data_IF_251977586479
#
_entry.id   IF_251977586479
#
_cell.length_a   1.000
_cell.length_b   1.000
_cell.length_c   1.000
_cell.angle_alpha   90.00
_cell.angle_beta   90.00
_cell.angle_gamma   90.00
#
_symmetry.space_group_name_H-M   'P 1'
#
loop_
_entity.id
_entity.type
_entity.pdbx_description
1 polymer ?
#
# COMPACT_ATOMS: atom_id res chain seq x y z
N UNK A 1 22.38 5.25 -14.40
CA UNK A 1 22.35 5.46 -13.81
C UNK A 1 21.42 5.47 -13.48
N UNK A 2 21.64 5.42 -13.48
CA UNK A 2 20.39 6.09 -12.33
C UNK A 2 19.66 4.79 -11.79
N UNK A 3 20.42 4.07 -11.56
CA UNK A 3 19.63 3.66 -10.01
C UNK A 3 19.70 4.56 -9.16
N UNK A 4 18.53 4.94 -9.43
CA UNK A 4 17.99 6.01 -7.94
C UNK A 4 17.63 5.75 -6.77
N UNK A 5 17.99 4.42 -6.45
CA UNK A 5 17.66 3.35 -5.11
C UNK A 5 18.93 2.45 -4.61
N UNK A 6 19.06 2.30 -3.26
CA UNK A 6 19.87 1.31 -2.71
C UNK A 6 19.33 -0.19 -3.01
N UNK A 7 20.15 -1.01 -3.27
CA UNK A 7 19.56 -2.52 -3.53
C UNK A 7 18.50 -3.11 -2.58
N UNK A 8 19.17 -2.74 -1.30
CA UNK A 8 18.02 -3.28 0.05
C UNK A 8 17.19 -1.92 0.29
N UNK A 9 16.95 -0.93 -0.36
CA UNK A 9 16.04 -0.08 -0.31
C UNK A 9 14.45 -0.80 -0.38
N UNK A 10 13.33 -0.76 0.50
CA UNK A 10 11.92 -1.26 0.30
C UNK A 10 11.31 -0.61 -0.78
N UNK A 11 10.87 -2.01 -1.14
CA UNK A 11 9.62 -1.65 -2.25
C UNK A 11 8.40 -1.65 -2.10
N UNK A 12 7.47 -0.79 -2.28
CA UNK A 12 6.35 -0.23 -2.41
C UNK A 12 5.41 -0.88 -3.86
N UNK A 13 4.15 -1.55 -2.97
CA UNK A 13 3.41 -1.62 -4.75
C UNK A 13 2.46 -0.98 -4.24
N UNK A 14 1.76 0.41 -4.64
CA UNK A 14 0.69 1.08 -4.49
C UNK A 14 -0.99 0.69 -5.50
N UNK A 15 -1.60 0.43 -4.86
CA UNK A 15 -3.15 -0.10 -5.76
C UNK A 15 -3.71 1.34 -5.29
N UNK A 16 -4.25 1.27 -6.43
CA UNK A 16 -5.53 2.75 -6.19
C UNK A 16 -6.01 3.11 -7.55
N UNK A 17 -7.61 2.95 -7.82
CA UNK A 17 -8.34 3.15 -9.30
C UNK A 17 -8.35 4.27 -9.61
N UNK A 18 -7.86 5.57 -8.99
CA UNK A 18 -7.66 6.77 -9.40
C UNK A 18 -6.28 6.93 -10.25
N UNK A 19 -6.24 6.71 -10.75
CA UNK A 19 -5.14 7.29 -11.92
C UNK A 19 -4.60 8.54 -11.16
N UNK A 20 -4.82 9.54 -10.77
CA UNK A 20 -4.27 10.76 -10.45
C UNK A 20 -3.76 10.65 -8.85
N UNK A 21 -4.78 10.12 -8.58
CA UNK A 21 -3.69 9.93 -6.85
C UNK A 21 -2.90 8.77 -7.19
N UNK A 22 -3.08 7.96 -7.71
CA UNK A 22 -2.53 6.92 -7.73
C UNK A 22 -1.14 7.32 -8.08
N UNK A 23 -0.52 7.90 -8.99
CA UNK A 23 0.54 8.75 -9.85
C UNK A 23 1.18 9.95 -8.78
N UNK A 24 0.28 10.55 -7.84
CA UNK A 24 1.24 11.27 -6.97
C UNK A 24 1.69 10.81 -5.69
N UNK A 25 0.98 9.56 -5.56
CA UNK A 25 0.87 8.33 -4.32
C UNK A 25 2.63 8.04 -4.99
N UNK A 26 3.11 7.55 -6.22
CA UNK A 26 4.11 7.07 -6.73
C UNK A 26 5.12 7.74 -6.41
N UNK A 27 4.60 9.36 -6.94
CA UNK A 27 6.03 9.95 -7.01
C UNK A 27 6.35 10.47 -5.37
N UNK A 28 5.76 10.44 -4.78
CA UNK A 28 5.77 10.76 -3.18
C UNK A 28 6.82 9.95 -2.55
N UNK A 29 6.26 8.36 -3.33
CA UNK A 29 7.39 7.35 -2.57
C UNK A 29 8.54 7.03 -3.26
N UNK A 30 8.75 7.23 -4.30
CA UNK A 30 10.01 7.52 -5.23
C UNK A 30 10.82 8.81 -4.46
N UNK A 31 10.42 9.98 -4.32
CA UNK A 31 10.86 11.17 -3.77
C UNK A 31 11.78 10.64 -2.47
N UNK A 32 10.98 9.46 -1.68
CA UNK A 32 11.36 8.94 -0.67
C UNK A 32 12.30 8.20 -0.49
N UNK A 33 13.23 7.45 -1.50
CA UNK A 33 13.85 6.70 -2.25
C UNK A 33 13.66 5.33 -1.87
N UNK A 34 12.34 4.85 -2.19
CA UNK A 34 11.67 3.91 -2.15
C UNK A 34 11.71 2.87 -3.73
N UNK A 35 12.07 2.16 -4.31
CA UNK A 35 11.23 0.97 -5.32
C UNK A 35 9.72 1.03 -5.25
N UNK A 36 9.12 1.40 -6.53
CA UNK A 36 7.88 1.66 -6.43
C UNK A 36 7.06 0.56 -7.51
N UNK A 37 6.14 -0.14 -7.52
CA UNK A 37 5.31 -0.53 -8.52
C UNK A 37 4.19 -0.09 -8.55
N UNK A 38 2.85 -0.08 -9.40
CA UNK A 38 1.45 0.41 -9.60
C UNK A 38 0.68 -0.46 -9.64
N UNK A 39 -0.46 -0.46 -9.07
CA UNK A 39 -1.73 -1.16 -10.20
C UNK A 39 -3.24 -0.46 -9.93
N UNK A 40 -3.70 -0.82 -10.92
CA UNK A 40 -4.46 0.20 -10.83
C UNK A 40 -6.04 -0.67 -10.93
N UNK A 41 -6.43 -1.98 -9.90
CA UNK A 41 -7.39 -2.41 -9.33
C UNK A 41 -6.60 -3.27 -8.45
N UNK A 42 -7.39 -4.15 -7.68
CA UNK A 42 -7.21 -5.33 -6.76
C UNK A 42 -6.64 -6.49 -7.69
N UNK A 43 -6.71 -6.88 -8.84
CA UNK A 43 -6.68 -8.04 -8.82
C UNK A 43 -4.87 -7.54 -9.86
N UNK A 44 -5.20 -6.81 -10.49
CA UNK A 44 -3.75 -6.40 -11.22
C UNK A 44 -2.72 -6.42 -9.90
N UNK A 45 -3.07 -5.62 -8.83
CA UNK A 45 -2.35 -5.56 -7.39
C UNK A 45 -1.81 -7.19 -7.22
N UNK A 46 -3.00 -8.28 -7.08
CA UNK A 46 -2.56 -9.51 -6.82
C UNK A 46 -1.56 -10.01 -8.06
N UNK A 47 -1.96 -9.55 -9.60
CA UNK A 47 -0.92 -10.18 -10.40
C UNK A 47 0.49 -9.90 -10.08
N UNK A 48 0.53 -8.53 -10.16
CA UNK A 48 1.98 -8.33 -8.65
C UNK A 48 2.43 -8.69 -8.25
N UNK A 49 1.97 -9.06 -6.84
CA UNK A 49 2.84 -10.16 -5.91
C UNK A 49 2.74 -11.61 -5.73
N UNK A 50 2.09 -11.91 -7.09
CA UNK A 50 2.65 -13.45 -7.63
C UNK A 50 4.05 -13.00 -8.50
N UNK A 51 4.34 -11.68 -8.88
CA UNK A 51 6.26 -11.60 -9.61
C UNK A 51 6.60 -11.56 -8.34
N UNK A 52 6.69 -10.85 -7.75
CA UNK A 52 7.64 -10.41 -6.89
C UNK A 52 6.84 -9.84 -5.52
N UNK A 53 8.14 -9.83 -4.49
CA UNK A 53 8.04 -9.95 -2.96
C UNK A 53 8.21 -7.78 -3.02
N UNK A 54 6.91 -7.21 -2.09
CA UNK A 54 7.48 -6.17 -1.99
C UNK A 54 7.08 -5.80 -0.35
N UNK A 55 7.93 -5.35 0.49
CA UNK A 55 7.91 -4.43 1.43
C UNK A 55 6.97 -3.68 2.25
N UNK A 56 6.03 -3.13 1.29
CA UNK A 56 5.00 -2.54 1.94
C UNK A 56 3.58 -2.66 0.73
N UNK A 57 2.70 -2.74 0.85
CA UNK A 57 1.68 -2.72 0.02
C UNK A 57 0.36 -1.64 0.41
N UNK A 58 0.60 -0.77 -0.57
CA UNK A 58 -0.34 0.73 0.23
C UNK A 58 -1.67 0.34 -0.88
N UNK A 59 -2.71 0.16 -0.05
CA UNK A 59 -4.26 0.04 -1.08
C UNK A 59 -5.19 0.63 -0.66
N UNK A 60 -5.69 1.35 -1.47
CA UNK A 60 -6.71 1.77 -1.34
C UNK A 60 -8.01 1.16 -0.69
N UNK A 61 -9.02 1.78 0.05
CA UNK A 61 -10.00 0.76 1.16
C UNK A 61 -11.18 0.13 -0.26
N UNK A 62 -11.45 1.73 -0.85
CA UNK A 62 -12.96 1.42 -1.71
C UNK A 62 -12.41 1.77 -3.37
N UNK A 63 -12.44 0.60 -3.83
CA UNK A 63 -12.37 0.27 -5.36
C UNK A 63 -13.42 -0.61 -6.14
N UNK A 64 -13.97 0.10 -7.24
CA UNK A 64 -14.81 -0.84 -8.27
C UNK A 64 -13.84 -2.41 -8.14
N UNK A 65 -15.27 -3.09 -7.92
CA UNK A 65 -15.27 -4.59 -8.47
C UNK A 65 -14.43 -4.90 -7.09
N UNK A 66 -12.86 -5.43 -6.59
CA UNK A 66 -12.19 -5.81 -5.13
C UNK A 66 -11.84 -4.50 -5.13
N UNK A 67 -12.22 -4.53 -3.47
CA UNK A 67 -12.40 -3.28 -3.00
C UNK A 67 -11.01 -3.89 -2.03
N UNK A 68 -10.79 -2.92 -0.90
CA UNK A 68 -9.22 -3.07 -0.40
C UNK A 68 -9.31 -4.41 0.40
N UNK A 69 -10.73 -4.69 1.07
CA UNK A 69 -10.60 -5.32 2.03
C UNK A 69 -10.74 -6.98 1.38
N UNK A 70 -11.68 -6.96 0.45
CA UNK A 70 -11.73 -8.01 0.00
C UNK A 70 -9.98 -8.90 -0.75
N UNK A 71 -9.63 -7.52 -1.00
CA UNK A 71 -8.14 -7.66 -2.07
C UNK A 71 -6.83 -8.03 -0.66
N UNK A 72 -7.32 -7.57 0.48
CA UNK A 72 -6.18 -7.94 1.92
C UNK A 72 -6.90 -9.50 2.30
N UNK A 73 -7.87 -9.82 2.21
CA UNK A 73 -8.58 -11.40 2.16
C UNK A 73 -7.74 -12.29 1.26
N UNK A 74 -7.93 -11.86 0.40
CA UNK A 74 -7.20 -12.52 -0.50
C UNK A 74 -5.36 -13.23 -0.60
N UNK A 75 -4.63 -11.87 -0.45
CA UNK A 75 -3.95 -11.69 -0.18
C UNK A 75 -3.45 -12.53 1.15
N UNK A 76 -3.92 -12.55 2.20
CA UNK A 76 -4.17 -13.14 3.73
C UNK A 76 -4.12 -14.80 3.26
N UNK A 77 -4.74 -15.20 2.34
CA UNK A 77 -5.08 -16.16 2.28
C UNK A 77 -4.16 -16.95 1.26
N UNK A 78 -3.59 -16.25 0.22
CA UNK A 78 -2.33 -16.47 -0.01
C UNK A 78 -1.12 -16.94 0.49
N UNK A 79 -0.80 -15.75 1.14
CA UNK A 79 0.62 -15.38 1.44
C UNK A 79 0.44 -14.71 3.19
N UNK A 80 0.22 -15.08 4.04
CA UNK A 80 -0.16 -14.63 5.23
C UNK A 80 1.20 -13.59 6.09
N UNK A 81 2.42 -13.69 5.36
CA UNK A 81 3.15 -12.76 5.16
C UNK A 81 2.98 -11.60 5.08
N UNK A 82 2.32 -11.51 3.60
CA UNK A 82 2.40 -10.43 2.77
C UNK A 82 1.42 -9.82 3.23
N UNK A 83 0.28 -10.25 4.02
CA UNK A 83 -1.29 -9.91 4.75
C UNK A 83 -0.51 -8.76 5.61
N UNK A 84 0.73 -8.79 6.63
CA UNK A 84 1.06 -8.25 7.03
C UNK A 84 1.55 -7.08 6.66
N UNK A 85 2.21 -6.83 5.27
CA UNK A 85 2.18 -5.45 4.78
C UNK A 85 1.66 -4.74 4.33
N UNK A 86 0.23 -4.69 4.41
CA UNK A 86 -0.97 -4.01 3.76
C UNK A 86 -0.81 -2.78 4.78
N UNK A 87 -0.70 -1.67 3.60
CA UNK A 87 -1.38 -0.57 4.71
C UNK A 87 -2.47 0.16 3.90
N UNK A 88 -3.88 0.81 4.67
CA UNK A 88 -4.81 1.01 3.71
C UNK A 88 -4.68 2.47 3.60
N UNK A 89 -5.06 2.79 2.29
CA UNK A 89 -5.22 4.75 2.45
C UNK A 89 -7.01 4.66 2.09
N UNK A 90 -7.02 6.43 2.52
CA UNK A 90 -8.61 6.09 2.51
C UNK A 90 -8.95 8.07 2.38
N UNK A 91 -9.79 8.55 2.50
CA UNK A 91 -10.00 10.04 2.47
C UNK A 91 -10.96 10.19 3.79
N UNK A 92 -11.07 9.08 4.09
CA UNK A 92 -12.65 8.89 4.65
C UNK A 92 -12.26 7.94 6.44
N UNK A 93 -10.90 8.55 6.77
CA UNK A 93 -9.84 7.64 7.46
C UNK A 93 -10.93 7.45 8.90
N UNK A 94 -12.08 8.69 9.25
CA UNK A 94 -12.85 9.12 10.22
C UNK A 94 -14.09 8.51 10.58
N UNK A 95 -14.54 8.38 9.05
CA UNK A 95 -15.91 8.04 8.91
C UNK A 95 -16.48 6.52 9.56
N UNK A 96 -17.39 6.83 9.93
CA UNK A 96 -17.88 5.26 10.36
C UNK A 96 -18.03 4.26 9.52
N UNK A 97 -18.19 4.28 8.35
CA UNK A 97 -18.68 3.52 7.05
C UNK A 97 -17.33 2.77 7.10
N UNK A 98 -15.76 3.53 7.05
CA UNK A 98 -14.45 3.03 7.05
C UNK A 98 -14.33 2.55 8.04
N UNK A 99 -14.63 2.46 9.20
CA UNK A 99 -14.21 1.60 10.59
C UNK A 99 -15.25 0.44 10.62
N UNK A 100 -16.41 0.25 9.82
CA UNK A 100 -17.04 -0.60 9.69
C UNK A 100 -16.56 -1.42 8.73
N UNK A 101 -16.12 -1.34 7.95
CA UNK A 101 -15.28 -1.56 6.27
C UNK A 101 -14.13 -2.19 6.79
N UNK A 102 -13.25 -2.00 8.02
CA UNK A 102 -11.77 -2.23 7.91
C UNK A 102 -12.21 -3.41 9.57
N UNK A 103 -13.72 -3.17 9.87
CA UNK A 103 -13.13 -4.11 11.17
C UNK A 103 -12.68 -5.62 10.69
N UNK A 104 -12.05 -6.03 11.87
CA UNK A 104 -11.67 -7.40 11.66
C UNK A 104 -10.38 -7.32 11.47
N UNK A 105 -9.89 -6.21 10.39
CA UNK A 105 -8.50 -6.30 9.35
C UNK A 105 -7.00 -5.29 10.23
N UNK A 106 -6.39 -5.90 10.76
CA UNK A 106 -5.32 -5.03 11.54
C UNK A 106 -4.37 -4.63 10.54
N UNK A 107 -4.44 -3.37 9.79
CA UNK A 107 -3.31 -2.80 9.42
C UNK A 107 -3.50 -1.47 9.58
N UNK A 108 -2.73 -0.92 9.37
CA UNK A 108 -2.68 0.53 9.82
C UNK A 108 -3.23 1.47 8.46
N UNK A 109 -3.96 2.39 8.65
CA UNK A 109 -4.68 3.14 7.77
C UNK A 109 -4.11 4.53 7.65
N UNK A 110 -3.81 5.00 6.30
CA UNK A 110 -3.39 6.58 5.76
C UNK A 110 -4.36 7.15 5.35
N UNK A 111 -4.15 8.20 5.88
CA UNK A 111 -5.46 9.38 4.92
C UNK A 111 -4.95 9.71 3.83
N UNK A 112 -5.81 10.05 2.68
CA UNK A 112 -4.91 10.19 1.70
C UNK A 112 -4.70 11.48 1.51
N UNK A 113 -3.87 11.93 0.59
CA UNK A 113 -2.80 13.45 1.11
C UNK A 113 -1.43 13.57 2.24
N UNK A 114 -1.84 11.88 2.49
CA UNK A 114 -0.48 11.75 3.44
C UNK A 114 1.08 12.80 3.40
N UNK A 115 1.25 13.12 4.28
CA UNK A 115 3.05 13.95 4.17
C UNK A 115 3.95 12.37 3.92
N UNK A 116 5.09 13.19 3.49
CA UNK A 116 6.18 12.43 3.20
C UNK A 116 6.49 11.72 4.90
N UNK A 117 6.30 12.39 6.01
CA UNK A 117 6.92 12.24 6.86
C UNK A 117 5.66 10.96 7.92
N UNK A 118 4.49 11.20 7.37
CA UNK A 118 3.27 10.22 7.28
C UNK A 118 3.83 9.05 7.12
N UNK A 119 3.69 9.09 5.55
CA UNK A 119 4.40 7.67 5.20
C UNK A 119 5.57 7.22 5.83
N UNK A 120 6.78 8.03 5.97
CA UNK A 120 7.52 7.01 6.68
C UNK A 120 7.72 6.60 7.82
N UNK A 121 6.63 6.89 8.90
CA UNK A 121 5.71 6.42 10.13
C UNK A 121 5.83 5.54 10.43
N UNK A 122 4.54 4.88 9.06
CA UNK A 122 3.52 3.84 8.81
C UNK A 122 5.02 2.87 8.13
N UNK A 123 5.14 3.35 6.96
CA UNK A 123 6.56 2.15 6.44
C UNK A 123 7.29 1.48 7.48
N UNK A 124 7.83 2.18 8.57
CA UNK A 124 8.68 1.88 9.78
C UNK A 124 7.82 1.43 10.50
N UNK A 125 6.95 1.15 10.96
CA UNK A 125 5.66 -0.06 11.44
C UNK A 125 5.74 -1.27 11.13
N UNK A 126 5.96 -1.42 9.47
CA UNK A 126 5.66 -2.44 8.60
C UNK A 126 7.37 -3.05 8.35
N UNK A 127 8.08 -2.16 7.73
CA UNK A 127 9.49 -2.69 7.56
C UNK A 127 10.27 -2.69 8.97
N UNK A 128 9.92 -1.87 9.89
CA UNK A 128 11.05 -1.77 10.90
C UNK A 128 11.77 -1.14 10.52
N UNK A 129 13.08 -0.95 11.46
CA UNK A 129 14.34 -0.41 11.91
C UNK A 129 15.29 -1.04 10.69
N UNK A 130 15.83 0.06 9.79
CA UNK A 130 16.63 0.09 8.82
C UNK A 130 18.10 0.10 9.53
N UNK A 131 19.00 -0.23 8.81
CA UNK A 131 20.32 -0.31 8.96
C UNK A 131 21.21 0.66 8.30
#
# INVERSE_FOLDING_TARGET
MGASKAPDAPRVLVIDDDDDLRTLVVRVVKQAGYGVDSAADGQAGLDRLAERTYDVIVCDVRMPGMDGVTFYREVERRDPAAARRVVFMTTHVRSEECRDFLWGVHAPVLNKLFTLDEFRSTLAQIVGPRR
#
